data_IF_227848121365
#
_entry.id   IF_227848121365
#
_cell.length_a   1.000
_cell.length_b   1.000
_cell.length_c   1.000
_cell.angle_alpha   90.00
_cell.angle_beta   90.00
_cell.angle_gamma   90.00
#
_symmetry.space_group_name_H-M   'P 1'
#
loop_
_entity.id
_entity.type
_entity.pdbx_description
1 polymer ?
#
# COMPACT_ATOMS: atom_id res chain seq x y z
N UNK A 1 15.27 -17.16 2.70
CA UNK A 1 15.05 -15.82 3.13
C UNK A 1 13.79 -15.98 4.00
N UNK A 2 14.74 -14.88 5.01
CA UNK A 2 13.24 -14.16 6.15
C UNK A 2 13.01 -12.64 5.64
N UNK A 3 11.93 -12.16 6.46
CA UNK A 3 11.72 -10.97 6.49
C UNK A 3 12.75 -10.04 7.60
N UNK A 4 13.45 -10.53 7.99
CA UNK A 4 14.45 -9.50 8.94
C UNK A 4 15.35 -8.52 8.00
N UNK A 5 15.55 -7.78 8.53
CA UNK A 5 17.19 -7.01 8.36
C UNK A 5 18.05 -6.80 8.69
N UNK A 6 19.06 -7.18 7.75
CA UNK A 6 20.56 -7.53 8.43
C UNK A 6 20.62 -5.59 8.37
N UNK A 7 21.02 -5.24 9.90
CA UNK A 7 20.85 -4.02 10.30
C UNK A 7 22.67 -3.08 9.68
N UNK A 8 22.63 -2.82 8.43
CA UNK A 8 23.36 -2.14 7.52
C UNK A 8 23.22 -0.43 7.42
N UNK A 9 23.31 0.42 8.66
CA UNK A 9 22.86 1.37 8.85
C UNK A 9 23.46 2.26 7.69
N UNK A 10 24.65 1.79 7.20
CA UNK A 10 25.26 2.96 6.08
C UNK A 10 24.64 3.17 4.90
N UNK A 11 23.43 1.83 4.59
CA UNK A 11 22.88 1.62 3.15
C UNK A 11 21.91 2.71 2.72
N UNK A 12 22.36 3.37 1.80
CA UNK A 12 21.26 4.41 1.45
C UNK A 12 19.95 3.81 0.56
N UNK A 13 19.96 2.35 0.60
CA UNK A 13 18.97 1.60 0.09
C UNK A 13 17.95 0.82 1.31
N UNK A 14 18.80 0.87 2.68
CA UNK A 14 18.27 0.32 3.27
C UNK A 14 17.16 1.62 4.24
N UNK A 15 18.26 2.48 4.26
CA UNK A 15 17.29 3.71 4.19
C UNK A 15 16.35 4.23 4.50
N UNK A 16 16.14 4.09 2.50
CA UNK A 16 14.92 4.26 1.44
C UNK A 16 13.76 3.34 1.71
N UNK A 17 14.52 1.99 2.08
CA UNK A 17 13.23 0.83 2.05
C UNK A 17 12.36 0.62 3.28
N UNK A 18 12.90 1.60 4.13
CA UNK A 18 12.55 2.05 6.15
C UNK A 18 10.92 2.43 5.71
N UNK A 19 10.47 2.90 4.69
CA UNK A 19 9.15 3.83 4.27
C UNK A 19 8.18 2.64 4.02
N UNK A 20 8.65 1.49 3.99
CA UNK A 20 7.83 0.30 3.52
C UNK A 20 7.96 -0.71 4.80
N UNK A 21 8.12 -0.02 6.12
CA UNK A 21 8.24 -0.71 7.15
C UNK A 21 6.82 -1.10 7.77
N UNK A 22 5.98 -0.23 7.68
CA UNK A 22 4.07 -0.66 8.14
C UNK A 22 3.82 -1.56 7.37
N UNK A 23 4.50 -1.63 6.00
CA UNK A 23 3.31 -2.54 4.81
C UNK A 23 4.10 -4.19 5.33
N UNK A 24 5.72 -4.12 5.88
CA UNK A 24 5.97 -5.49 6.01
C UNK A 24 5.34 -5.49 7.44
N UNK A 25 5.12 -5.09 8.43
CA UNK A 25 4.26 -5.18 10.01
C UNK A 25 2.97 -5.86 9.55
N UNK A 26 2.46 -4.77 8.59
CA UNK A 26 0.95 -5.27 8.50
C UNK A 26 1.45 -6.73 7.46
N UNK A 27 1.72 -6.84 6.77
CA UNK A 27 2.06 -7.77 5.76
C UNK A 27 2.09 -9.99 6.89
N UNK A 28 3.18 -9.06 7.93
CA UNK A 28 3.57 -10.25 8.74
C UNK A 28 2.51 -10.57 9.43
N UNK A 29 1.45 -9.59 10.11
CA UNK A 29 0.92 -9.91 11.02
C UNK A 29 -0.51 -10.55 10.13
N UNK A 30 -0.24 -10.29 9.19
CA UNK A 30 -2.01 -10.93 8.44
C UNK A 30 -2.05 -11.81 7.39
N UNK A 31 -0.15 -12.40 6.85
CA UNK A 31 0.28 -13.53 6.12
C UNK A 31 1.34 -14.71 6.48
N UNK A 32 1.50 -14.41 8.32
CA UNK A 32 2.64 -14.82 9.06
C UNK A 32 2.32 -16.45 8.84
N UNK A 33 1.15 -17.52 8.22
CA UNK A 33 0.60 -18.23 8.21
C UNK A 33 1.17 -19.18 6.12
N UNK A 34 1.59 -17.97 5.71
CA UNK A 34 1.68 -18.24 3.92
C UNK A 34 3.25 -18.73 3.67
N UNK A 35 3.98 -19.00 3.04
CA UNK A 35 4.93 -18.55 2.14
C UNK A 35 5.82 -17.92 1.77
N UNK A 36 7.12 -18.12 2.32
CA UNK A 36 7.89 -16.75 1.78
C UNK A 36 7.31 -15.84 0.53
N UNK A 37 7.43 -16.26 -0.94
CA UNK A 37 7.13 -16.36 -1.67
C UNK A 37 5.49 -15.40 -1.48
N UNK A 38 4.66 -15.68 -1.44
CA UNK A 38 3.38 -14.99 -0.79
C UNK A 38 3.15 -13.90 -0.21
N UNK A 39 4.08 -13.91 0.90
CA UNK A 39 3.99 -12.86 1.56
C UNK A 39 4.90 -11.84 1.17
N UNK A 40 5.70 -12.22 0.79
CA UNK A 40 6.62 -11.11 -0.66
C UNK A 40 5.15 -10.20 -1.49
N UNK A 41 4.42 -11.09 -1.96
CA UNK A 41 3.77 -10.54 -3.33
C UNK A 41 2.36 -9.77 -1.88
N UNK A 42 2.43 -10.37 -0.86
CA UNK A 42 1.44 -9.66 0.04
C UNK A 42 1.84 -8.19 0.55
N UNK A 43 3.30 -8.06 0.91
CA UNK A 43 3.74 -6.78 0.97
C UNK A 43 4.02 -5.91 0.00
N UNK A 44 4.26 -6.08 -1.44
CA UNK A 44 4.33 -5.60 -2.50
C UNK A 44 3.11 -4.84 -2.57
N UNK A 45 1.50 -5.19 -2.76
CA UNK A 45 0.36 -4.73 -2.76
C UNK A 45 0.29 -3.94 -1.23
N UNK A 46 0.56 -4.01 -0.47
CA UNK A 46 0.68 -3.39 1.24
C UNK A 46 1.24 -2.19 0.98
N UNK A 47 2.32 -1.94 0.31
CA UNK A 47 3.29 -0.95 0.42
C UNK A 47 2.80 -0.02 -0.59
N UNK A 48 1.99 -0.56 -2.05
CA UNK A 48 1.35 0.50 -2.66
C UNK A 48 0.21 1.18 -1.52
N UNK A 49 -0.77 -0.22 -0.89
CA UNK A 49 -1.27 0.98 -0.03
C UNK A 49 -0.97 1.99 0.84
N UNK A 50 -0.01 1.59 1.72
CA UNK A 50 0.70 2.43 2.73
C UNK A 50 0.91 3.66 1.92
N UNK A 51 1.70 3.59 0.60
CA UNK A 51 1.90 5.06 -0.75
C UNK A 51 0.70 5.67 -0.89
N UNK A 52 -0.41 5.08 -0.88
CA UNK A 52 -1.45 5.92 -1.39
C UNK A 52 -2.48 6.18 0.05
N UNK A 53 -1.95 6.14 0.99
CA UNK A 53 -2.35 6.43 2.30
C UNK A 53 -1.39 7.48 2.41
N UNK A 54 -0.09 7.31 2.10
CA UNK A 54 0.97 8.68 2.59
C UNK A 54 0.53 9.41 1.75
N UNK A 55 0.27 9.59 0.28
CA UNK A 55 -0.45 10.61 -0.61
C UNK A 55 -1.68 11.39 0.35
N UNK A 56 -1.94 10.96 0.98
CA UNK A 56 -3.33 11.23 1.56
C UNK A 56 -3.15 12.38 2.77
N UNK A 57 -1.67 12.33 3.13
CA UNK A 57 -1.30 13.13 4.33
C UNK A 57 -0.81 14.43 3.85
N UNK A 58 -1.02 14.89 2.08
CA UNK A 58 -0.62 16.06 1.45
C UNK A 58 -1.89 16.48 1.31
N UNK A 59 -1.96 17.92 2.30
CA UNK A 59 -3.25 18.56 2.04
C UNK A 59 -3.70 18.78 0.81
N UNK A 60 -3.33 19.07 -0.25
CA UNK A 60 -3.88 19.55 -1.60
C UNK A 60 -4.72 18.10 -2.20
N UNK A 61 -3.78 16.97 -2.06
CA UNK A 61 -4.05 16.03 -2.74
C UNK A 61 -5.17 15.56 -1.51
N UNK A 62 -5.12 15.37 -0.52
CA UNK A 62 -6.51 14.71 0.40
C UNK A 62 -7.95 15.81 0.19
N UNK A 63 -7.48 17.07 -0.42
CA UNK A 63 -8.67 17.87 -0.38
C UNK A 63 -9.56 17.70 -1.64
N UNK A 64 -8.67 17.63 -3.01
CA UNK A 64 -9.04 17.28 -4.39
C UNK A 64 -9.49 15.89 -4.43
N UNK A 65 -8.91 14.89 -3.41
CA UNK A 65 -9.33 13.43 -3.51
C UNK A 65 -11.60 13.73 -2.71
N UNK A 66 -11.06 14.63 -1.49
CA UNK A 66 -12.15 14.52 -0.70
C UNK A 66 -13.63 15.59 -1.87
N UNK A 67 -13.27 16.30 -2.69
CA UNK A 67 -14.08 17.33 -3.15
C UNK A 67 -14.61 16.41 -4.26
N UNK A 68 -13.71 14.71 -4.87
CA UNK A 68 -14.02 14.29 -6.12
C UNK A 68 -13.54 14.89 -7.60
N UNK A 69 -12.63 15.69 -6.80
CA UNK A 69 -11.98 16.07 -8.37
C UNK A 69 -10.45 15.74 -8.75
N UNK A 70 -10.02 14.75 -7.84
CA UNK A 70 -9.24 13.45 -7.61
C UNK A 70 -9.20 12.27 -7.61
N UNK A 71 -8.92 11.17 -8.42
CA UNK A 71 -9.12 10.01 -7.77
C UNK A 71 -7.65 9.34 -7.53
N UNK A 72 -7.41 8.68 -6.62
CA UNK A 72 -6.19 7.71 -6.43
C UNK A 72 -6.36 6.24 -6.56
N UNK A 73 -5.35 5.82 -7.18
CA UNK A 73 -5.37 4.16 -7.50
C UNK A 73 -4.33 3.54 -7.18
N UNK A 74 -4.20 2.67 -6.88
CA UNK A 74 -3.19 1.35 -6.85
C UNK A 74 -3.23 0.63 -8.46
N UNK A 75 -1.85 -0.08 -8.02
CA UNK A 75 -1.25 -0.90 -9.33
C UNK A 75 -0.33 -2.20 -8.97
N UNK A 76 -0.76 -3.09 -9.30
CA UNK A 76 0.10 -3.98 -8.88
C UNK A 76 0.60 -4.47 -10.51
N UNK A 77 1.79 -4.80 -11.07
CA UNK A 77 1.97 -5.51 -12.37
C UNK A 77 2.47 -6.78 -11.86
N UNK A 78 2.44 -8.07 -12.18
CA UNK A 78 2.90 -9.11 -12.13
C UNK A 78 3.37 -9.38 -13.33
N UNK A 79 4.97 -9.59 -13.48
CA UNK A 79 5.50 -9.78 -14.63
C UNK A 79 5.69 -11.06 -15.00
N UNK A 80 5.46 -12.06 -14.08
CA UNK A 80 5.63 -13.68 -14.64
C UNK A 80 4.40 -14.35 -15.18
N UNK A 81 3.11 -13.56 -14.60
CA UNK A 81 1.86 -13.98 -14.95
C UNK A 81 1.41 -12.90 -16.33
N UNK A 82 2.34 -12.11 -16.12
CA UNK A 82 1.77 -10.88 -17.45
C UNK A 82 0.34 -10.26 -17.12
N UNK A 83 -0.06 -10.13 -15.89
CA UNK A 83 -1.67 -9.81 -15.57
C UNK A 83 -0.94 -8.46 -14.60
N UNK A 84 -2.00 -7.57 -14.47
CA UNK A 84 -2.41 -6.04 -14.01
C UNK A 84 -3.31 -6.09 -13.42
N UNK A 85 -3.29 -5.97 -11.69
CA UNK A 85 -4.62 -5.33 -10.76
C UNK A 85 -4.33 -4.06 -10.35
N UNK A 86 -5.49 -3.53 -10.77
CA UNK A 86 -5.48 -2.02 -10.39
C UNK A 86 -6.76 -1.95 -9.11
N UNK A 87 -6.70 -0.76 -8.28
CA UNK A 87 -7.69 -0.51 -7.21
C UNK A 87 -7.75 0.50 -6.84
N UNK A 88 -8.83 1.77 -6.46
CA UNK A 88 -8.87 2.60 -6.37
C UNK A 88 -9.10 3.11 -4.64
N UNK A 89 -8.56 3.91 -4.12
CA UNK A 89 -8.75 4.35 -2.99
C UNK A 89 -9.69 5.50 -2.67
N UNK A 90 -11.23 4.73 -2.00
CA UNK A 90 -11.71 5.70 -1.56
C UNK A 90 -11.84 6.31 -0.48
N UNK A 91 -11.76 7.32 0.06
CA UNK A 91 -11.77 8.41 1.37
C UNK A 91 -12.65 9.14 1.19
N UNK A 92 -13.58 8.57 2.61
CA UNK A 92 -15.00 8.75 2.84
C UNK A 92 -14.93 9.56 4.26
N UNK A 93 -14.75 10.91 4.53
CA UNK A 93 -14.81 11.40 6.18
C UNK A 93 -16.24 11.67 6.63
N UNK A 94 -16.60 10.94 7.34
CA UNK A 94 -17.91 10.41 8.23
C UNK A 94 -17.98 12.19 8.55
N UNK A 95 -19.06 12.57 9.07
CA UNK A 95 -19.24 14.20 9.12
C UNK A 95 -19.33 14.06 10.77
N UNK A 96 -18.87 13.15 11.37
CA UNK A 96 -19.01 13.29 13.03
C UNK A 96 -17.71 12.04 13.56
N UNK A 97 -16.83 12.80 14.11
CA UNK A 97 -15.56 11.79 15.38
C UNK A 97 -14.90 11.02 14.21
N UNK A 98 -13.66 11.56 13.91
CA UNK A 98 -12.29 10.99 14.83
C UNK A 98 -11.91 9.35 13.72
N UNK A 99 -12.17 8.91 12.97
CA UNK A 99 -11.83 8.05 12.15
C UNK A 99 -12.36 7.95 10.79
N UNK A 100 -11.09 8.43 9.71
CA UNK A 100 -11.07 8.51 8.82
C UNK A 100 -11.03 7.04 8.24
N UNK A 101 -12.30 6.65 7.76
CA UNK A 101 -12.28 5.10 6.96
C UNK A 101 -11.70 5.45 5.44
N UNK A 102 -10.48 4.61 5.32
CA UNK A 102 -10.16 4.37 3.90
C UNK A 102 -10.25 3.26 3.09
N UNK A 103 -11.28 2.68 2.29
CA UNK A 103 -11.90 1.69 1.64
C UNK A 103 -11.31 1.72 0.48
N UNK A 104 -10.67 0.54 0.04
CA UNK A 104 -10.43 -0.07 -1.14
C UNK A 104 -11.61 -0.83 -2.32
N UNK A 105 -12.07 0.13 -3.17
CA UNK A 105 -12.87 -0.54 -4.12
C UNK A 105 -12.95 -0.62 -5.64
N UNK A 106 -13.43 -0.91 -6.62
CA UNK A 106 -13.11 -1.23 -8.44
C UNK A 106 -11.95 -1.74 -8.48
N UNK A 107 -11.64 -3.42 -8.03
CA UNK A 107 -10.74 -4.06 -7.81
C UNK A 107 -11.08 -4.47 -9.83
N UNK A 108 -10.01 -3.89 -10.48
CA UNK A 108 -9.99 -4.82 -11.56
C UNK A 108 -8.63 -5.61 -11.84
N UNK A 109 -9.00 -6.79 -12.92
CA UNK A 109 -7.74 -7.32 -13.52
C UNK A 109 -7.86 -7.36 -14.81
N UNK A 110 -6.80 -7.28 -15.27
CA UNK A 110 -6.66 -7.68 -16.72
C UNK A 110 -5.31 -8.63 -16.91
N UNK A 111 -5.52 -9.52 -18.13
CA UNK A 111 -4.99 -10.78 -18.57
C UNK A 111 -4.71 -10.65 -20.15
#
# INVERSE_FOLDING_TARGET
MSMQDEEDSTSFITRWVVVGRNARLNTEAATSNLGFDQQCRHCEKESVNCSLLNLLTYPWIEEKVRKGLLSVHGGYYDFVECTFEKWTLEYDRGKTDESNTVAVKNRSFWR
#
